data_IF_584355439700
#
_entry.id   IF_584355439700
#
_cell.length_a   1.000
_cell.length_b   1.000
_cell.length_c   1.000
_cell.angle_alpha   90.00
_cell.angle_beta   90.00
_cell.angle_gamma   90.00
#
_symmetry.space_group_name_H-M   'P 1'
#
loop_
_entity.id
_entity.type
_entity.pdbx_description
1 polymer ?
#
# COMPACT_ATOMS: atom_id res chain seq x y z
N UNK A 1 21.12 8.88 -1.59
CA UNK A 1 20.22 9.35 -2.63
C UNK A 1 19.91 8.47 -3.46
N UNK A 2 18.37 8.21 -3.66
CA UNK A 2 17.80 7.26 -3.96
C UNK A 2 17.18 7.87 -5.37
N UNK A 3 17.85 7.49 -6.39
CA UNK A 3 17.90 7.70 -8.22
C UNK A 3 16.86 6.37 -8.57
N UNK A 4 15.79 6.48 -9.09
CA UNK A 4 15.32 5.96 -9.96
C UNK A 4 14.11 4.64 -9.11
N UNK A 5 14.25 5.24 -7.55
CA UNK A 5 13.10 4.18 -7.03
C UNK A 5 11.79 4.19 -6.74
N UNK A 6 11.19 3.70 -7.38
CA UNK A 6 9.58 3.45 -7.56
C UNK A 6 8.67 2.80 -6.69
N UNK A 7 9.43 1.97 -5.68
CA UNK A 7 9.01 1.47 -4.91
C UNK A 7 8.86 2.27 -3.12
N UNK A 8 7.64 2.91 -2.85
CA UNK A 8 6.92 3.40 -1.50
C UNK A 8 7.35 2.18 -0.41
N UNK A 9 8.25 2.46 0.35
CA UNK A 9 8.50 1.86 1.69
C UNK A 9 7.55 1.41 2.73
N UNK A 10 6.77 2.64 2.81
CA UNK A 10 5.83 3.05 4.01
C UNK A 10 5.71 2.89 5.27
N UNK A 11 7.08 3.02 5.57
CA UNK A 11 7.85 2.58 7.02
C UNK A 11 7.61 1.08 7.37
N UNK A 12 7.76 -0.16 6.14
CA UNK A 12 7.27 -1.66 6.88
C UNK A 12 8.19 -2.20 6.07
N UNK A 13 8.61 -3.50 6.98
CA UNK A 13 9.29 -4.07 5.85
C UNK A 13 8.91 -5.19 4.56
N UNK A 14 9.28 -5.56 3.72
CA UNK A 14 8.56 -6.09 2.80
C UNK A 14 7.41 -6.91 3.10
N UNK A 15 7.36 -7.35 3.87
CA UNK A 15 6.64 -8.87 3.96
C UNK A 15 5.31 -8.17 5.20
N UNK A 16 5.22 -7.50 5.53
CA UNK A 16 4.28 -6.58 6.13
C UNK A 16 3.55 -5.74 4.65
N UNK A 17 4.25 -5.14 3.67
CA UNK A 17 3.86 -4.20 2.81
C UNK A 17 2.91 -5.29 2.22
N UNK A 18 3.28 -6.36 1.95
CA UNK A 18 2.76 -6.95 0.85
C UNK A 18 1.42 -7.62 1.24
N UNK A 19 1.16 -8.10 2.72
CA UNK A 19 0.50 -8.04 3.61
C UNK A 19 -0.86 -7.03 3.54
N UNK A 20 -0.43 -6.06 3.68
CA UNK A 20 -1.03 -5.06 4.28
C UNK A 20 -2.06 -4.88 2.73
N UNK A 21 -1.34 -4.31 1.91
CA UNK A 21 -1.28 -4.02 0.12
C UNK A 21 -2.40 -5.45 -0.18
N UNK A 22 -2.73 -6.78 -0.03
CA UNK A 22 -3.56 -7.53 -0.16
C UNK A 22 -4.38 -7.42 0.62
N UNK A 23 -4.51 -7.11 1.89
CA UNK A 23 -6.26 -7.06 2.51
C UNK A 23 -6.51 -5.56 2.24
N UNK A 24 -5.90 -4.42 1.64
CA UNK A 24 -6.53 -3.90 1.41
C UNK A 24 -7.23 -3.47 0.12
N UNK A 25 -6.52 -4.06 -1.29
CA UNK A 25 -7.23 -4.95 -2.06
C UNK A 25 -8.43 -5.76 -1.89
N UNK A 26 -8.34 -6.58 -0.92
CA UNK A 26 -9.44 -7.25 -0.61
C UNK A 26 -10.66 -6.61 0.03
N UNK A 27 -10.22 -5.70 0.72
CA UNK A 27 -11.40 -4.45 1.58
C UNK A 27 -12.11 -3.51 0.67
N UNK A 28 -11.16 -3.36 -0.34
CA UNK A 28 -11.79 -2.34 -1.39
C UNK A 28 -13.04 -3.30 -2.42
N UNK A 29 -12.63 -4.23 -3.17
CA UNK A 29 -13.77 -4.86 -3.61
C UNK A 29 -14.80 -5.08 -3.30
N UNK A 30 -14.78 -5.40 -1.87
CA UNK A 30 -16.13 -5.72 -1.02
C UNK A 30 -16.97 -4.57 -0.56
N UNK A 31 -16.45 -3.57 0.06
CA UNK A 31 -16.86 -2.33 0.39
C UNK A 31 -16.77 -0.95 -0.99
N UNK A 32 -16.47 -1.32 -2.09
CA UNK A 32 -16.48 -0.58 -2.69
C UNK A 32 -15.22 0.83 -2.98
N UNK A 33 -15.65 0.95 -1.80
CA UNK A 33 -14.46 2.35 -1.27
C UNK A 33 -14.21 2.10 0.02
N UNK A 34 -13.11 2.68 0.46
CA UNK A 34 -11.58 2.42 1.39
C UNK A 34 -11.37 3.63 1.86
N UNK A 35 -11.31 4.40 2.72
CA UNK A 35 -10.71 5.69 3.44
C UNK A 35 -9.30 5.22 3.55
N UNK A 36 -7.92 5.78 3.56
CA UNK A 36 -6.99 5.20 3.87
C UNK A 36 -5.98 6.74 3.83
N UNK A 37 -4.67 6.87 3.82
CA UNK A 37 -3.62 7.43 3.43
C UNK A 37 -3.27 7.82 2.24
N UNK A 38 -3.26 8.91 1.27
CA UNK A 38 -2.89 9.19 0.26
C UNK A 38 -1.44 8.75 0.04
N UNK A 39 -0.56 8.23 0.95
CA UNK A 39 0.99 7.36 0.39
C UNK A 39 0.26 6.15 -0.33
N UNK A 40 -0.94 5.47 1.04
CA UNK A 40 -1.04 3.72 0.87
C UNK A 40 -2.13 4.09 -0.58
N UNK A 41 -2.93 4.54 -0.56
CA UNK A 41 -3.68 4.63 -2.19
C UNK A 41 -2.66 4.64 -3.14
N UNK A 42 -1.35 5.21 -3.23
CA UNK A 42 -1.16 5.74 -4.27
C UNK A 42 0.36 4.55 -4.58
N UNK A 43 0.31 3.62 -3.59
CA UNK A 43 1.13 3.06 -3.53
C UNK A 43 0.96 1.22 -4.31
#
# INVERSE_FOLDING_TARGET
MRHGKKINHLGRTASHRNAMLSNMASSLIISKRVTTTVAKAKA
#
